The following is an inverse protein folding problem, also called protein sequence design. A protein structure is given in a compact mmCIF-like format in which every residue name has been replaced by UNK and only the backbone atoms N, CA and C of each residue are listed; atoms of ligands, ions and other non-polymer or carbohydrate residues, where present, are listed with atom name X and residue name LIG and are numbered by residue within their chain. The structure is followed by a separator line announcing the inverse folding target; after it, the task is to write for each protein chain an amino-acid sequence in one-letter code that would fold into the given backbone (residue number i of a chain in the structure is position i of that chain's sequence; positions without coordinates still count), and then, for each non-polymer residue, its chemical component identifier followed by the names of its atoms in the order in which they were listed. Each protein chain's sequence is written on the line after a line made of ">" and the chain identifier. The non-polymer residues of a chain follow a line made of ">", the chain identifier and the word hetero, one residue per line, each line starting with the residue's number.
data_IF_110821770750
#
_entry.id   IF_110821770750
#
_cell.length_a   1.000
_cell.length_b   1.000
_cell.length_c   1.000
_cell.angle_alpha   90.00
_cell.angle_beta   90.00
_cell.angle_gamma   90.00
#
_symmetry.space_group_name_H-M   'P 1'
#
loop_
_entity.id
_entity.type
_entity.pdbx_description
1 polymer ?
#
# COMPACT_ATOMS: atom_id res chain seq x y z
N UNK A 1 -4.86 -15.61 -5.02
CA UNK A 1 -4.78 -14.27 -5.19
C UNK A 1 -4.69 -13.28 -6.79
N UNK A 2 -5.41 -13.47 -7.11
CA UNK A 2 -5.83 -13.61 -8.33
C UNK A 2 -7.57 -12.97 -8.64
N UNK A 3 -8.23 -12.33 -7.82
CA UNK A 3 -9.58 -12.13 -8.39
C UNK A 3 -9.66 -10.93 -8.92
N UNK A 4 -8.60 -9.28 -8.86
CA UNK A 4 -8.29 -8.65 -9.59
C UNK A 4 -8.53 -8.71 -11.14
N UNK A 5 -9.34 -8.74 -11.77
CA UNK A 5 -9.36 -8.91 -13.62
C UNK A 5 -8.62 -7.52 -14.02
N UNK A 6 -9.08 -5.91 -13.54
CA UNK A 6 -8.90 -4.79 -14.42
C UNK A 6 -8.57 -3.89 -13.28
N UNK A 7 -8.25 -2.60 -13.23
CA UNK A 7 -7.98 -1.74 -12.36
C UNK A 7 -8.65 -0.83 -13.75
N UNK A 8 -9.12 0.53 -13.26
CA UNK A 8 -10.10 2.11 -14.06
C UNK A 8 -9.78 2.80 -13.16
N UNK A 9 -8.93 3.68 -13.54
CA UNK A 9 -8.93 5.57 -12.67
C UNK A 9 -9.38 6.54 -13.88
N UNK A 10 -10.12 7.05 -12.66
CA UNK A 10 -10.89 8.66 -13.58
C UNK A 10 -10.16 9.60 -12.65
N UNK A 11 -9.66 10.37 -12.87
CA UNK A 11 -9.24 11.77 -12.42
C UNK A 11 -10.12 12.75 -11.79
N UNK A 12 -10.61 13.14 -10.67
CA UNK A 12 -11.14 14.31 -10.12
C UNK A 12 -11.16 15.52 -11.24
N UNK A 13 -12.61 15.84 -11.70
CA UNK A 13 -12.89 16.34 -12.63
C UNK A 13 -14.39 17.69 -12.32
N UNK A 14 -13.21 18.82 -12.47
CA UNK A 14 -14.51 20.09 -12.13
C UNK A 14 -14.86 20.02 -10.48
N UNK A 15 -16.71 19.60 -10.40
CA UNK A 15 -17.23 19.29 -9.45
C UNK A 15 -17.27 17.96 -8.77
N UNK A 16 -16.73 16.96 -10.02
CA UNK A 16 -17.09 15.37 -9.94
C UNK A 16 -15.63 15.10 -8.80
N UNK A 17 -15.92 14.16 -8.14
CA UNK A 17 -14.95 13.70 -7.14
C UNK A 17 -14.04 12.53 -8.65
N UNK A 18 -12.93 12.08 -8.41
CA UNK A 18 -12.08 11.03 -9.17
C UNK A 18 -12.64 9.90 -8.38
N UNK A 19 -12.57 8.85 -9.04
CA UNK A 19 -12.33 7.50 -8.47
C UNK A 19 -11.28 6.14 -9.46
N UNK A 20 -11.06 5.25 -8.52
CA UNK A 20 -10.58 4.39 -8.75
C UNK A 20 -10.92 2.93 -8.42
N UNK A 21 -11.17 2.21 -9.81
CA UNK A 21 -12.34 1.27 -9.70
C UNK A 21 -11.30 -0.26 -10.24
N UNK A 22 -11.99 -1.45 -9.11
CA UNK A 22 -10.97 -2.81 -9.35
C UNK A 22 -12.61 -3.64 -9.83
N UNK A 23 -12.34 -4.23 -11.07
CA UNK A 23 -13.17 -5.54 -11.68
C UNK A 23 -12.27 -6.48 -10.76
N UNK A 24 -13.43 -7.24 -10.12
CA UNK A 24 -13.16 -8.47 -9.34
C UNK A 24 -13.97 -9.29 -10.04
N UNK A 25 -13.76 -10.89 -10.69
CA UNK A 25 -13.83 -12.00 -10.63
C UNK A 25 -15.47 -12.28 -10.19
N UNK A 26 -16.05 -12.85 -10.94
CA UNK A 26 -17.53 -12.66 -10.13
C UNK A 26 -18.52 -11.96 -9.43
N UNK A 27 -17.78 -10.42 -9.26
CA UNK A 27 -18.55 -9.52 -8.29
C UNK A 27 -18.60 -8.43 -9.83
N UNK A 28 -18.98 -8.42 -10.86
CA UNK A 28 -19.34 -7.16 -11.53
C UNK A 28 -20.37 -6.48 -11.21
N UNK A 29 -20.50 -5.15 -10.59
CA UNK A 29 -21.24 -4.20 -10.36
C UNK A 29 -21.50 -3.56 -11.55
N UNK A 30 -22.78 -2.71 -11.80
CA UNK A 30 -23.24 -1.24 -12.10
C UNK A 30 -23.69 -0.14 -11.04
N UNK A 31 -23.30 -0.30 -10.37
CA UNK A 31 -23.66 0.96 -9.14
C UNK A 31 -22.68 2.35 -9.68
N UNK A 32 -22.69 3.45 -9.35
CA UNK A 32 -22.00 4.50 -8.98
C UNK A 32 -20.67 4.07 -8.67
N UNK A 33 -19.77 4.39 -9.33
CA UNK A 33 -18.29 4.15 -8.16
C UNK A 33 -18.58 4.89 -6.88
N UNK A 34 -19.35 5.99 -6.52
CA UNK A 34 -19.86 6.17 -4.89
C UNK A 34 -20.37 4.82 -3.81
N UNK A 35 -21.03 3.99 -4.48
CA UNK A 35 -22.16 3.20 -4.27
C UNK A 35 -21.49 1.41 -4.42
N UNK A 36 -20.00 1.69 -5.26
CA UNK A 36 -19.59 0.53 -5.72
C UNK A 36 -18.57 -0.14 -4.65
N UNK A 37 -18.59 -1.44 -3.92
CA UNK A 37 -17.81 -1.75 -2.95
C UNK A 37 -15.69 -2.02 -3.53
N UNK A 38 -16.07 -2.49 -4.67
CA UNK A 38 -14.93 -2.32 -5.65
C UNK A 38 -14.32 -1.00 -6.03
N UNK A 39 -14.84 0.13 -5.50
CA UNK A 39 -14.17 1.36 -5.73
C UNK A 39 -14.17 1.94 -4.78
N UNK A 40 -12.69 3.16 -4.90
CA UNK A 40 -12.25 4.51 -3.95
C UNK A 40 -12.75 5.41 -4.55
N UNK A 41 -13.37 5.91 -3.95
CA UNK A 41 -13.66 7.83 -4.75
C UNK A 41 -12.47 8.68 -3.63
N UNK A 42 -12.39 9.44 -5.21
CA UNK A 42 -10.55 10.27 -4.77
C UNK A 42 -11.78 11.56 -4.38
N UNK A 43 -11.45 12.09 -3.09
CA UNK A 43 -12.15 13.16 -2.24
C UNK A 43 -10.87 13.93 -2.68
N UNK A 44 -10.98 15.01 -3.26
CA UNK A 44 -9.87 15.70 -4.02
C UNK A 44 -8.34 15.77 -4.15
N UNK A 45 -8.37 16.72 -5.23
CA UNK A 45 -7.13 16.62 -6.16
C UNK A 45 -5.58 15.80 -5.52
N UNK A 46 -5.43 16.49 -4.21
CA UNK A 46 -4.32 15.67 -3.73
C UNK A 46 -4.07 14.24 -3.81
N UNK A 47 -4.64 13.68 -3.76
CA UNK A 47 -4.40 12.00 -3.82
C UNK A 47 -4.55 11.48 -5.30
N UNK A 48 -4.48 12.02 -5.94
CA UNK A 48 -5.09 11.57 -7.74
C UNK A 48 -3.59 11.45 -8.30
N UNK A 49 -2.62 11.89 -8.22
CA UNK A 49 -1.52 11.60 -8.37
C UNK A 49 -0.97 10.40 -7.65
N UNK A 50 -0.98 9.69 -6.58
CA UNK A 50 -0.99 8.27 -5.75
C UNK A 50 -1.60 7.87 -5.96
N UNK A 51 -2.86 7.62 -6.47
CA UNK A 51 -4.14 6.98 -6.81
C UNK A 51 -3.69 6.41 -8.43
N UNK A 52 -2.92 7.35 -9.29
CA UNK A 52 -2.80 6.92 -10.69
C UNK A 52 -1.55 5.71 -10.67
N UNK A 53 -0.55 6.03 -9.38
CA UNK A 53 0.42 5.24 -9.14
C UNK A 53 -0.20 3.89 -8.89
N UNK A 54 -0.97 3.62 -7.88
CA UNK A 54 -1.69 2.90 -7.61
C UNK A 54 -2.44 1.85 -8.93
N UNK A 55 -3.10 2.52 -9.34
CA UNK A 55 -3.45 1.89 -11.04
C UNK A 55 -2.52 1.15 -11.84
N UNK A 56 -1.20 2.35 -11.84
CA UNK A 56 -0.35 1.94 -12.46
C UNK A 56 0.23 0.45 -12.06
N UNK A 57 0.63 0.65 -10.60
CA UNK A 57 1.06 -0.71 -10.18
C UNK A 57 0.30 -1.68 -9.87
N UNK A 58 -1.34 -1.72 -10.13
CA UNK A 58 -2.37 -2.96 -10.17
C UNK A 58 -2.00 -3.93 -11.90
N UNK A 59 -2.11 -2.64 -12.23
CA UNK A 59 -2.34 -2.79 -14.26
C UNK A 59 -0.77 -3.42 -14.41
N UNK A 60 0.48 -3.33 -14.32
CA UNK A 60 1.57 -4.13 -14.03
C UNK A 60 1.70 -5.32 -13.63
N UNK A 61 0.95 -5.69 -12.69
CA UNK A 61 0.38 -7.07 -12.19
C UNK A 61 -0.35 -7.51 -12.23
N UNK A 62 -1.10 -7.24 -13.36
CA UNK A 62 -2.31 -7.88 -14.58
C UNK A 62 -1.46 -8.30 -15.52
N UNK A 63 -2.12 -9.81 -15.53
CA UNK A 63 -1.56 -10.72 -16.81
C UNK A 63 -1.56 -9.91 -17.81
N UNK A 64 -0.53 -9.86 -18.51
CA UNK A 64 -0.53 -8.82 -19.59
C UNK A 64 -0.91 -9.67 -21.08
N UNK A 65 -1.43 -8.90 -21.54
CA UNK A 65 -2.31 -9.19 -22.93
C UNK A 65 -1.52 -9.80 -23.88
N UNK A 66 -0.03 -9.17 -23.93
CA UNK A 66 1.11 -9.66 -24.67
C UNK A 66 2.13 -10.47 -24.46
N UNK A 67 1.70 -10.95 -22.84
CA UNK A 67 3.14 -11.60 -22.24
C UNK A 67 3.30 -12.91 -23.26
N UNK A 68 4.47 -13.75 -23.52
CA UNK A 68 4.43 -14.84 -24.32
C UNK A 68 4.08 -15.73 -23.35
N UNK A 69 3.46 -16.78 -23.99
CA UNK A 69 2.97 -17.93 -22.80
C UNK A 69 4.16 -19.13 -22.11
N UNK A 70 4.54 -18.65 -21.37
CA UNK A 70 5.64 -19.12 -20.82
C UNK A 70 5.26 -20.79 -20.26
N UNK A 71 6.56 -21.24 -21.53
CA UNK A 71 6.54 -22.72 -21.05
C UNK A 71 7.00 -22.26 -18.78
N UNK A 72 6.36 -23.28 -18.26
CA UNK A 72 6.84 -23.97 -16.77
C UNK A 72 7.92 -24.27 -16.70
N UNK A 73 9.02 -23.93 -17.56
CA UNK A 73 10.33 -24.42 -16.80
C UNK A 73 11.70 -23.17 -17.12
N UNK A 74 11.52 -22.21 -17.27
CA UNK A 74 12.21 -21.08 -17.35
C UNK A 74 12.22 -19.71 -16.50
N UNK A 75 11.84 -19.65 -15.45
CA UNK A 75 11.20 -19.03 -14.57
C UNK A 75 12.12 -18.89 -13.34
N UNK A 76 13.45 -20.20 -13.24
CA UNK A 76 14.11 -19.92 -11.66
C UNK A 76 15.39 -19.34 -12.10
N UNK A 77 15.43 -18.23 -12.61
CA UNK A 77 16.58 -17.63 -13.14
C UNK A 77 16.02 -15.95 -12.75
N UNK A 78 14.98 -15.74 -12.38
CA UNK A 78 15.36 -14.22 -11.81
C UNK A 78 15.82 -14.20 -10.29
N UNK A 79 17.08 -13.74 -9.99
CA UNK A 79 18.05 -13.66 -9.00
C UNK A 79 16.46 -12.58 -8.34
N UNK A 80 16.88 -12.85 -7.20
CA UNK A 80 16.08 -12.00 -6.24
C UNK A 80 16.31 -10.73 -6.08
N UNK A 81 15.93 -9.41 -6.61
CA UNK A 81 16.65 -8.34 -6.04
C UNK A 81 16.36 -8.74 -4.83
N UNK A 82 17.14 -7.67 -3.49
CA UNK A 82 17.08 -7.35 -2.46
C UNK A 82 15.73 -6.59 -2.35
N UNK A 83 14.61 -6.77 -1.75
CA UNK A 83 13.11 -6.25 -2.05
C UNK A 83 13.84 -5.43 -0.74
N UNK A 84 13.37 -4.24 -0.65
CA UNK A 84 13.32 -2.87 0.25
C UNK A 84 11.98 -3.80 1.26
N UNK A 85 12.22 -3.81 2.29
CA UNK A 85 11.10 -4.00 3.25
C UNK A 85 10.24 -3.23 2.86
N UNK A 86 8.90 -3.82 3.14
CA UNK A 86 7.66 -3.02 2.81
C UNK A 86 7.92 -1.74 3.67
N UNK A 87 7.24 -0.26 3.58
CA UNK A 87 7.23 0.44 4.54
C UNK A 87 6.10 -0.23 5.76
N UNK A 88 5.46 -0.92 5.64
CA UNK A 88 4.61 -1.58 6.91
C UNK A 88 5.59 -2.31 7.66
N UNK A 89 6.16 -2.98 7.17
CA UNK A 89 7.02 -3.74 8.13
C UNK A 89 8.34 -2.60 8.81
N UNK A 90 8.58 -1.41 8.46
CA UNK A 90 9.18 0.03 9.17
C UNK A 90 8.20 0.22 9.98
N UNK A 91 6.57 0.00 10.13
CA UNK A 91 5.75 0.23 11.06
C UNK A 91 5.90 -0.57 12.30
N UNK A 92 5.42 -1.43 11.88
CA UNK A 92 5.59 -2.06 12.77
C UNK A 92 7.08 -2.38 13.83
N UNK A 93 7.97 -2.34 13.01
CA UNK A 93 9.13 -2.42 14.12
C UNK A 93 9.25 -1.03 14.46
N UNK A 94 9.07 0.45 14.30
CA UNK A 94 8.08 1.16 15.47
C UNK A 94 7.36 1.03 16.24
N UNK A 95 6.58 0.66 16.21
CA UNK A 95 5.27 0.14 17.44
C UNK A 95 5.62 -0.52 18.23
N UNK A 96 6.91 -1.39 17.89
CA UNK A 96 7.62 -2.88 18.60
C UNK A 96 8.92 -1.91 19.80
N UNK A 97 9.45 -1.51 18.58
CA UNK A 97 10.57 -0.32 19.66
C UNK A 97 9.90 0.67 20.69
N UNK A 98 8.48 0.99 20.35
CA UNK A 98 8.01 2.14 21.38
C UNK A 98 7.62 1.19 22.23
N UNK A 99 7.00 0.22 22.54
CA UNK A 99 6.83 -0.93 23.16
C UNK A 99 7.65 -1.29 24.05
N UNK A 100 9.12 -1.60 23.79
CA UNK A 100 9.86 -1.68 24.28
C UNK A 100 10.83 -0.84 24.92
N UNK A 101 10.21 0.61 24.79
CA UNK A 101 10.77 1.89 25.87
C UNK A 101 9.97 2.05 26.84
N UNK A 102 8.54 1.92 26.33
CA UNK A 102 7.50 1.77 27.44
C UNK A 102 7.90 0.89 28.61
N UNK A 103 8.03 -0.52 28.70
CA UNK A 103 8.63 -1.19 28.98
C UNK A 103 10.18 -1.13 29.83
N UNK A 104 10.89 -0.74 29.06
CA UNK A 104 11.85 0.03 30.01
C UNK A 104 11.57 0.83 31.13
N UNK A 105 10.72 2.08 30.66
CA UNK A 105 10.37 2.95 31.51
C UNK A 105 9.86 2.59 33.42
N UNK A 106 8.75 1.63 32.49
CA UNK A 106 7.80 0.81 33.71
C UNK A 106 8.47 0.41 34.66
N UNK A 107 9.89 -0.16 34.22
CA UNK A 107 10.46 -1.15 34.95
C UNK A 107 11.98 0.04 35.97
N UNK A 108 11.49 0.91 35.27
CA UNK A 108 12.75 2.16 36.36
C UNK A 108 14.49 2.02 35.38
N UNK A 109 14.60 1.43 34.74
CA UNK A 109 15.55 1.50 33.91
C UNK A 109 15.67 2.91 33.34
N UNK A 110 15.07 3.49 32.74
CA UNK A 110 15.17 4.92 32.32
C UNK A 110 14.39 6.18 32.94
N UNK A 111 15.22 7.04 33.31
CA UNK A 111 14.10 7.53 34.03
C UNK A 111 13.49 8.52 32.96
N UNK A 112 12.25 9.69 33.27
CA UNK A 112 11.77 10.23 32.65
C UNK A 112 12.16 11.06 31.57
N UNK A 113 13.37 12.00 31.25
CA UNK A 113 14.10 12.31 31.00
C UNK A 113 14.97 11.93 29.46
N UNK A 114 15.22 10.94 29.93
CA UNK A 114 16.02 9.76 29.25
C UNK A 114 15.09 8.75 28.30
N UNK A 115 13.76 9.08 28.86
CA UNK A 115 12.72 7.76 27.74
C UNK A 115 12.35 9.27 26.59
N UNK A 116 12.32 10.24 27.08
CA UNK A 116 11.48 11.37 26.13
C UNK A 116 12.58 11.72 24.77
N UNK A 117 13.84 11.69 25.41
CA UNK A 117 15.00 11.98 24.35
C UNK A 117 14.85 10.94 23.36
N UNK A 118 14.68 9.22 24.19
CA UNK A 118 14.88 8.04 23.48
C UNK A 118 13.49 8.34 22.21
N UNK A 119 12.56 8.22 22.73
CA UNK A 119 11.41 8.69 21.95
C UNK A 119 11.41 9.26 21.09
N UNK A 120 11.65 10.10 20.89
CA UNK A 120 12.26 11.40 19.95
C UNK A 120 12.85 11.02 18.95
N UNK A 121 14.57 10.43 19.04
CA UNK A 121 15.04 9.77 18.34
C UNK A 121 14.69 8.63 17.74
N UNK A 122 13.94 8.14 18.13
CA UNK A 122 12.65 6.92 17.48
C UNK A 122 12.40 7.63 16.63
N UNK A 123 11.25 8.29 16.81
CA UNK A 123 10.53 8.67 15.73
C UNK A 123 11.19 9.91 14.79
N UNK A 124 12.45 10.69 14.97
CA UNK A 124 12.91 11.49 14.10
C UNK A 124 13.95 10.38 13.02
N UNK A 125 14.02 9.18 13.05
CA UNK A 125 14.16 8.30 11.95
C UNK A 125 13.72 7.55 10.48
N UNK A 126 12.47 8.33 10.73
CA UNK A 126 12.18 8.28 9.43
C UNK A 126 12.36 9.73 8.31
#
# INVERSE_FOLDING_TARGET
>A
MQDVTAVEWQPASGLENGHLRFAVRHSPTKAPAKYDPNSVELWGFKKDTLMALVAAAVQARLPHPAAPVENPRELDAVQPVPASPPAEDDHDALLRRLRELGDLHRSGVLTDEEFTLAKQAVLRRM
#
